data_IF_208141221251
#
_entry.id   IF_208141221251
#
_cell.length_a   1.000
_cell.length_b   1.000
_cell.length_c   1.000
_cell.angle_alpha   90.00
_cell.angle_beta   90.00
_cell.angle_gamma   90.00
#
_symmetry.space_group_name_H-M   'P 1'
#
loop_
_entity.id
_entity.type
_entity.pdbx_description
1 polymer ?
#
# COMPACT_ATOMS: atom_id res chain seq x y z
N UNK A 1 -46.97 18.75 -4.78
CA UNK A 1 -46.09 19.17 -4.02
C UNK A 1 -45.27 17.96 -3.97
N UNK A 2 -44.24 17.31 -4.89
CA UNK A 2 -43.31 16.31 -4.96
C UNK A 2 -42.58 16.88 -6.22
N UNK A 3 -41.67 16.78 -5.87
CA UNK A 3 -40.19 16.42 -6.49
C UNK A 3 -39.33 16.50 -5.98
N UNK A 4 -38.42 14.80 -6.46
CA UNK A 4 -37.02 14.23 -5.91
C UNK A 4 -36.70 14.16 -7.54
N UNK A 5 -35.14 13.67 -7.67
CA UNK A 5 -34.11 14.06 -7.60
C UNK A 5 -33.37 14.33 -8.55
N UNK A 6 -32.30 14.88 -8.71
CA UNK A 6 -31.15 15.16 -10.08
C UNK A 6 -29.80 14.36 -9.95
N UNK A 7 -29.66 13.27 -10.42
CA UNK A 7 -28.10 12.81 -9.97
C UNK A 7 -27.56 13.30 -11.38
N UNK A 8 -25.75 12.96 -11.31
CA UNK A 8 -25.27 14.02 -12.11
C UNK A 8 -24.90 13.07 -13.68
N UNK A 9 -25.13 13.47 -14.77
CA UNK A 9 -24.82 12.55 -15.89
C UNK A 9 -23.88 13.10 -16.76
N UNK A 10 -22.87 12.78 -16.92
CA UNK A 10 -21.51 12.81 -17.80
C UNK A 10 -22.12 13.58 -18.91
N UNK A 11 -21.43 14.48 -19.43
CA UNK A 11 -21.46 15.56 -21.11
C UNK A 11 -19.43 15.05 -21.41
N UNK A 12 -19.64 14.60 -22.10
CA UNK A 12 -18.18 14.20 -23.34
C UNK A 12 -18.64 15.38 -24.33
N UNK A 13 -17.48 16.57 -24.54
CA UNK A 13 -17.71 17.20 -26.04
C UNK A 13 -16.87 16.77 -26.50
N UNK A 14 -16.76 17.07 -28.02
CA UNK A 14 -16.08 16.54 -28.71
C UNK A 14 -15.23 16.52 -29.78
N UNK A 15 -14.00 15.58 -29.84
CA UNK A 15 -13.07 15.46 -30.98
C UNK A 15 -13.27 16.14 -32.21
N UNK A 16 -12.87 17.81 -32.86
CA UNK A 16 -12.76 18.46 -33.77
C UNK A 16 -11.40 18.49 -34.46
N UNK A 17 -11.33 17.75 -35.70
CA UNK A 17 -10.21 17.67 -36.16
C UNK A 17 -10.56 18.33 -37.86
N UNK A 18 -10.19 19.91 -37.63
CA UNK A 18 -10.51 20.59 -38.88
C UNK A 18 -9.39 21.35 -39.38
N UNK A 19 -8.71 20.97 -40.68
CA UNK A 19 -7.51 21.49 -41.24
C UNK A 19 -6.63 23.17 -41.10
N UNK A 20 -5.63 22.95 -41.92
CA UNK A 20 -4.97 24.13 -41.68
C UNK A 20 -4.90 25.13 -42.31
N UNK A 21 -5.56 26.55 -42.11
CA UNK A 21 -4.72 27.46 -42.86
C UNK A 21 -4.91 28.71 -41.72
N UNK A 22 -3.94 29.45 -41.07
CA UNK A 22 -3.64 30.68 -42.39
C UNK A 22 -1.84 31.53 -41.14
N UNK A 23 -0.52 31.37 -42.40
CA UNK A 23 0.37 31.68 -41.24
C UNK A 23 0.33 33.10 -40.80
N UNK A 24 0.34 33.22 -39.95
CA UNK A 24 -0.05 34.69 -38.54
C UNK A 24 1.81 35.30 -39.80
N UNK A 25 1.77 36.19 -40.56
CA UNK A 25 2.75 36.91 -40.96
C UNK A 25 3.14 37.59 -39.45
N UNK A 26 4.64 37.25 -38.92
CA UNK A 26 4.88 38.23 -38.08
C UNK A 26 4.91 39.68 -38.54
N UNK A 27 4.17 40.53 -37.32
CA UNK A 27 4.81 41.79 -37.77
C UNK A 27 6.03 42.18 -37.58
N UNK A 28 7.12 42.72 -38.67
CA UNK A 28 8.20 43.01 -38.45
C UNK A 28 8.39 43.72 -36.91
N UNK A 29 9.47 43.15 -36.35
CA UNK A 29 9.47 43.89 -34.75
C UNK A 29 10.25 45.18 -34.98
N UNK A 30 9.96 46.52 -34.52
CA UNK A 30 10.13 47.73 -34.75
C UNK A 30 11.91 47.50 -34.65
N UNK A 31 13.10 47.39 -35.25
CA UNK A 31 14.21 47.47 -35.11
C UNK A 31 14.73 48.67 -34.24
N UNK A 32 13.94 49.66 -34.25
CA UNK A 32 14.42 51.20 -33.68
C UNK A 32 14.26 51.14 -32.33
N UNK A 33 12.61 49.99 -31.99
CA UNK A 33 12.87 50.06 -30.66
C UNK A 33 13.13 48.61 -29.73
N UNK A 34 13.65 47.64 -30.10
CA UNK A 34 13.93 47.14 -29.60
C UNK A 34 15.85 47.12 -28.93
N UNK A 35 16.17 48.20 -30.00
CA UNK A 35 17.53 48.69 -29.77
C UNK A 35 17.46 50.05 -29.04
N UNK A 36 16.61 50.42 -28.62
CA UNK A 36 16.29 51.71 -27.93
C UNK A 36 15.93 50.90 -26.39
N UNK A 37 15.08 49.90 -26.38
CA UNK A 37 15.19 48.77 -25.18
C UNK A 37 16.44 48.08 -25.19
N UNK A 38 17.01 47.71 -25.67
CA UNK A 38 18.10 47.50 -25.21
C UNK A 38 19.28 48.32 -24.72
N UNK A 39 19.27 49.53 -25.06
CA UNK A 39 20.21 50.59 -24.74
C UNK A 39 19.47 50.84 -23.29
N UNK A 40 18.76 51.29 -22.76
CA UNK A 40 17.81 51.32 -21.72
C UNK A 40 18.27 50.45 -20.62
N UNK A 41 18.17 48.79 -21.02
CA UNK A 41 18.00 47.59 -20.18
C UNK A 41 19.41 47.81 -20.04
N UNK A 42 20.57 47.95 -20.99
CA UNK A 42 22.46 48.15 -20.71
C UNK A 42 22.56 49.27 -19.56
N UNK A 43 22.06 50.58 -19.69
CA UNK A 43 22.04 51.56 -18.94
C UNK A 43 21.28 51.52 -17.16
N UNK A 44 20.74 50.33 -17.39
CA UNK A 44 19.72 50.20 -15.97
C UNK A 44 21.08 48.40 -15.11
N UNK A 45 21.69 48.45 -16.28
CA UNK A 45 22.83 47.78 -15.65
C UNK A 45 22.02 46.23 -15.01
N UNK A 46 20.72 45.71 -16.05
CA UNK A 46 19.92 44.69 -15.77
C UNK A 46 20.23 43.48 -16.53
N UNK A 47 21.10 42.70 -16.04
CA UNK A 47 21.28 41.52 -16.90
C UNK A 47 20.32 40.47 -16.51
N UNK A 48 19.16 40.08 -18.03
CA UNK A 48 18.21 39.42 -18.00
C UNK A 48 18.57 37.87 -17.55
N UNK A 49 19.35 37.32 -18.19
CA UNK A 49 20.74 36.50 -18.19
C UNK A 49 20.53 35.89 -16.34
N UNK A 50 21.40 37.05 -16.14
CA UNK A 50 21.50 36.71 -14.36
C UNK A 50 20.18 36.71 -13.67
N UNK A 51 19.08 37.65 -13.72
CA UNK A 51 18.10 37.85 -13.35
C UNK A 51 17.32 36.14 -14.11
N UNK A 52 17.34 35.33 -14.80
CA UNK A 52 16.40 34.08 -15.15
C UNK A 52 17.65 32.88 -14.21
N UNK A 53 19.07 33.31 -14.26
CA UNK A 53 19.32 32.21 -13.62
C UNK A 53 19.83 32.03 -11.88
N UNK A 54 19.25 33.32 -11.62
CA UNK A 54 19.47 33.48 -10.24
C UNK A 54 17.89 33.31 -10.04
N UNK A 55 16.80 33.47 -10.32
CA UNK A 55 15.56 33.27 -10.07
C UNK A 55 15.45 32.16 -9.10
N UNK A 56 15.01 32.34 -7.82
CA UNK A 56 14.79 31.02 -7.16
C UNK A 56 13.37 30.59 -7.82
N UNK A 57 13.28 29.62 -8.34
CA UNK A 57 11.86 28.49 -8.61
C UNK A 57 11.26 28.09 -8.10
N UNK A 58 10.16 27.71 -7.95
CA UNK A 58 9.30 27.01 -7.07
C UNK A 58 9.00 25.62 -7.87
N UNK A 59 9.85 24.48 -8.13
CA UNK A 59 10.17 23.38 -9.00
C UNK A 59 10.16 22.58 -7.81
N UNK A 60 9.15 21.19 -7.74
CA UNK A 60 9.29 20.03 -7.43
C UNK A 60 10.35 19.18 -7.62
N UNK A 61 11.34 18.91 -6.52
CA UNK A 61 12.30 17.62 -7.42
C UNK A 61 11.75 16.66 -7.95
N UNK A 62 10.71 16.20 -8.39
CA UNK A 62 10.29 14.97 -9.48
C UNK A 62 9.85 15.93 -11.03
N UNK A 63 9.72 17.11 -10.92
CA UNK A 63 9.42 17.76 -12.16
C UNK A 63 11.26 18.35 -12.78
N UNK A 64 11.98 18.74 -11.87
CA UNK A 64 13.23 18.93 -12.19
C UNK A 64 14.10 17.94 -12.44
N UNK A 65 13.60 16.52 -12.40
CA UNK A 65 14.46 14.91 -12.31
C UNK A 65 13.88 14.47 -13.90
N UNK A 66 12.82 14.79 -14.31
CA UNK A 66 11.94 14.53 -15.39
C UNK A 66 12.73 15.45 -16.76
N UNK A 67 13.05 16.80 -16.02
CA UNK A 67 13.70 17.49 -17.27
C UNK A 67 15.46 17.12 -17.00
N UNK A 68 15.99 16.66 -16.33
CA UNK A 68 17.61 15.78 -16.57
C UNK A 68 17.41 14.82 -16.10
N UNK A 69 17.27 13.30 -16.99
CA UNK A 69 17.79 12.47 -16.93
C UNK A 69 18.55 11.59 -16.00
N UNK A 70 19.73 12.47 -16.33
CA UNK A 70 21.24 11.93 -15.77
C UNK A 70 21.34 12.15 -14.36
N UNK A 71 20.36 13.14 -13.83
CA UNK A 71 20.12 13.30 -12.36
C UNK A 71 19.78 11.93 -11.69
N UNK A 72 18.41 11.60 -12.82
CA UNK A 72 17.30 10.72 -12.25
C UNK A 72 18.26 8.99 -11.83
N UNK A 73 19.31 8.84 -13.03
CA UNK A 73 20.15 7.69 -12.86
C UNK A 73 21.07 7.57 -11.74
N UNK A 74 21.56 8.95 -11.34
CA UNK A 74 22.46 9.15 -10.14
C UNK A 74 21.53 8.72 -8.77
N UNK A 75 20.64 9.51 -8.78
CA UNK A 75 19.92 9.18 -7.63
C UNK A 75 19.38 7.30 -7.47
N UNK A 76 18.99 6.93 -8.14
CA UNK A 76 18.78 5.78 -8.64
C UNK A 76 20.05 4.60 -8.17
N UNK A 77 21.03 4.94 -8.54
CA UNK A 77 22.22 4.30 -8.63
C UNK A 77 22.82 4.74 -6.90
N UNK A 78 22.94 5.51 -6.27
CA UNK A 78 23.68 5.98 -4.82
C UNK A 78 22.55 5.66 -4.19
N UNK A 79 21.47 4.67 -4.12
CA UNK A 79 20.64 3.86 -3.29
C UNK A 79 20.12 5.17 -2.18
N UNK A 80 20.10 6.48 -2.90
CA UNK A 80 18.86 7.07 -1.85
C UNK A 80 17.15 6.86 -1.98
N UNK A 81 16.80 5.30 -1.60
CA UNK A 81 15.60 4.52 -1.26
C UNK A 81 15.35 5.73 -0.17
N UNK A 82 14.35 6.14 -0.05
CA UNK A 82 13.17 6.43 0.92
C UNK A 82 13.65 5.94 2.05
N UNK A 83 13.63 6.18 3.60
CA UNK A 83 12.87 5.46 4.43
C UNK A 83 12.34 4.63 4.91
N UNK A 84 11.22 3.78 3.36
CA UNK A 84 10.96 3.13 3.53
C UNK A 84 12.07 1.49 3.50
N UNK A 85 12.17 0.87 4.95
CA UNK A 85 12.96 -0.37 5.70
C UNK A 85 13.16 -0.88 4.22
N UNK A 86 14.17 -1.36 3.91
CA UNK A 86 14.39 -1.83 3.19
C UNK A 86 14.64 -3.63 3.80
N UNK A 87 13.65 -4.62 4.05
CA UNK A 87 13.41 -5.18 4.90
C UNK A 87 14.89 -5.90 4.47
N UNK A 88 15.48 -6.18 6.35
CA UNK A 88 16.73 -6.42 6.25
C UNK A 88 16.90 -7.52 5.76
N UNK A 89 17.91 -8.17 5.06
CA UNK A 89 18.05 -9.62 3.77
C UNK A 89 18.79 -10.55 4.77
N UNK A 90 17.58 -10.76 5.83
CA UNK A 90 17.20 -12.34 6.10
C UNK A 90 17.11 -13.57 4.70
N UNK A 91 18.11 -13.59 4.66
CA UNK A 91 18.94 -14.76 3.55
C UNK A 91 17.24 -15.95 3.54
N UNK A 92 15.99 -15.35 2.66
CA UNK A 92 14.94 -15.97 2.45
C UNK A 92 14.99 -15.71 0.99
N UNK A 93 15.73 -16.85 0.38
CA UNK A 93 15.37 -17.04 -1.33
C UNK A 93 13.62 -16.40 -1.41
N UNK A 94 13.14 -16.21 -2.70
CA UNK A 94 12.04 -15.63 -3.45
C UNK A 94 11.48 -17.01 -3.41
N UNK A 95 11.92 -18.50 -3.63
CA UNK A 95 11.70 -19.02 -3.52
C UNK A 95 11.42 -19.90 -2.36
N UNK A 96 11.29 -19.49 -1.12
CA UNK A 96 10.97 -19.66 0.39
C UNK A 96 9.65 -19.05 0.32
N UNK A 97 8.94 -18.20 -0.41
CA UNK A 97 7.86 -17.86 -0.51
C UNK A 97 7.25 -18.70 -1.19
N UNK A 98 6.26 -19.92 -0.67
CA UNK A 98 4.73 -20.78 -1.33
C UNK A 98 3.67 -19.04 -1.53
N UNK A 99 4.24 -18.49 -2.90
CA UNK A 99 3.34 -17.94 -3.76
C UNK A 99 2.37 -19.28 -4.09
N UNK A 100 1.02 -19.48 -3.89
CA UNK A 100 0.15 -20.62 -4.06
C UNK A 100 -0.44 -19.83 -5.11
N UNK A 101 0.06 -20.11 -6.68
CA UNK A 101 -0.87 -19.91 -7.79
C UNK A 101 -2.59 -20.77 -7.75
N UNK A 102 -3.61 -20.01 -6.88
CA UNK A 102 -4.70 -21.02 -6.78
C UNK A 102 -5.80 -20.10 -6.48
N UNK A 103 -6.14 -19.97 -7.89
CA UNK A 103 -7.50 -19.36 -8.52
C UNK A 103 -8.23 -19.88 -7.22
N UNK A 104 -9.42 -19.21 -6.68
CA UNK A 104 -10.43 -19.35 -5.58
C UNK A 104 -10.16 -18.91 -4.25
N UNK A 105 -9.47 -17.70 -4.26
CA UNK A 105 -9.50 -17.57 -2.77
C UNK A 105 -10.44 -16.09 -2.78
N UNK A 106 -11.17 -15.90 -2.28
CA UNK A 106 -12.14 -14.48 -1.72
C UNK A 106 -11.66 -13.21 -1.02
N UNK A 107 -10.44 -13.80 -0.64
CA UNK A 107 -10.12 -13.25 0.89
C UNK A 107 -8.74 -12.33 -0.35
N UNK A 108 -9.26 -11.01 0.13
CA UNK A 108 -8.27 -9.69 -0.18
C UNK A 108 -7.23 -9.38 0.92
N UNK A 109 -6.82 -10.16 1.58
CA UNK A 109 -6.65 -10.02 2.84
C UNK A 109 -5.44 -11.04 3.38
N UNK A 110 -4.37 -10.60 3.87
CA UNK A 110 -3.02 -11.06 3.70
C UNK A 110 -2.97 -12.58 4.79
N UNK A 111 -3.00 -13.59 4.03
CA UNK A 111 -3.11 -14.83 4.33
C UNK A 111 -1.93 -15.49 4.32
N UNK A 112 -0.71 -16.83 5.62
CA UNK A 112 -0.26 -17.20 5.59
C UNK A 112 -0.53 -19.33 5.38
N UNK A 113 0.43 -19.68 5.19
CA UNK A 113 0.80 -21.09 5.08
C UNK A 113 1.63 -21.50 6.55
N UNK A 114 0.31 -21.75 7.67
CA UNK A 114 0.57 -22.96 9.03
C UNK A 114 1.37 -23.98 8.76
N UNK A 115 1.79 -24.67 10.32
CA UNK A 115 2.12 -26.13 10.82
C UNK A 115 1.25 -25.87 11.90
N UNK A 116 0.57 -26.61 12.13
CA UNK A 116 0.09 -26.98 13.85
C UNK A 116 -0.18 -28.59 14.20
N UNK A 117 0.52 -29.46 14.86
CA UNK A 117 0.77 -30.45 14.66
C UNK A 117 0.85 -31.53 13.54
N UNK A 118 1.91 -30.88 12.73
CA UNK A 118 2.62 -31.31 11.74
C UNK A 118 1.44 -31.52 10.36
N UNK A 119 0.19 -30.76 10.28
CA UNK A 119 -1.29 -30.61 9.83
C UNK A 119 -0.81 -28.83 9.38
N UNK A 120 -0.70 -28.92 7.72
CA UNK A 120 -0.10 -27.73 7.56
C UNK A 120 -1.94 -26.85 7.07
N UNK A 121 -2.47 -26.15 7.72
CA UNK A 121 -3.57 -24.93 7.47
C UNK A 121 -3.13 -23.12 6.82
N UNK A 122 -4.01 -22.93 6.30
CA UNK A 122 -4.18 -21.51 5.97
C UNK A 122 -4.65 -20.61 6.82
N UNK A 123 -4.21 -19.61 7.54
CA UNK A 123 -4.56 -18.24 8.51
C UNK A 123 -4.36 -17.16 8.01
N UNK A 124 -5.44 -16.50 8.56
CA UNK A 124 -5.20 -15.02 8.43
C UNK A 124 -4.17 -14.20 9.25
N UNK A 125 -3.39 -13.00 8.77
CA UNK A 125 -2.88 -12.72 10.17
C UNK A 125 -3.16 -11.26 9.95
N UNK A 126 -3.84 -11.26 11.67
CA UNK A 126 -4.88 -9.74 12.04
C UNK A 126 -4.12 -9.35 13.12
N UNK A 127 -4.20 -7.68 13.12
CA UNK A 127 -3.52 -6.89 13.91
C UNK A 127 -5.03 -6.47 14.85
N UNK A 128 -6.25 -6.83 14.32
CA UNK A 128 -7.68 -6.55 14.78
C UNK A 128 -7.32 -7.11 16.33
N UNK A 129 -7.46 -8.62 15.80
CA UNK A 129 -7.81 -9.29 17.88
C UNK A 129 -6.41 -9.35 18.52
N UNK A 130 -6.99 -9.44 19.68
CA UNK A 130 -5.52 -9.45 20.79
C UNK A 130 -5.27 -11.11 20.95
N UNK A 131 -6.22 -11.80 20.57
CA UNK A 131 -5.82 -13.59 21.02
C UNK A 131 -5.70 -13.74 19.37
N UNK A 132 -5.03 -15.18 19.20
CA UNK A 132 -5.47 -15.74 18.20
C UNK A 132 -6.66 -16.65 18.19
N UNK A 133 -7.42 -16.92 17.00
CA UNK A 133 -8.69 -17.29 17.24
C UNK A 133 -8.75 -18.77 16.25
N UNK A 134 -9.13 -19.66 16.55
CA UNK A 134 -9.14 -21.17 15.62
C UNK A 134 -11.19 -21.25 15.56
N UNK A 135 -11.28 -21.67 14.40
CA UNK A 135 -12.58 -22.43 14.27
C UNK A 135 -12.42 -23.33 14.99
N UNK A 136 -13.68 -24.23 15.65
CA UNK A 136 -14.32 -25.56 15.94
C UNK A 136 -13.79 -26.65 14.98
N UNK A 137 -14.33 -26.28 14.04
CA UNK A 137 -14.20 -27.75 12.59
C UNK A 137 -12.67 -27.80 12.36
N UNK A 138 -11.95 -26.39 12.35
CA UNK A 138 -10.24 -26.80 12.43
C UNK A 138 -9.51 -27.56 13.87
N UNK A 139 -10.27 -26.72 14.94
CA UNK A 139 -9.85 -27.68 16.13
C UNK A 139 -10.49 -29.31 16.32
N UNK A 140 -11.24 -29.42 15.51
CA UNK A 140 -11.63 -31.17 15.40
C UNK A 140 -10.87 -32.16 14.55
N UNK A 141 -10.79 -31.15 13.02
CA UNK A 141 -9.64 -31.43 12.33
C UNK A 141 -8.53 -31.99 12.62
N UNK A 142 -7.79 -31.05 13.62
CA UNK A 142 -6.43 -31.10 14.04
C UNK A 142 -6.08 -32.16 15.22
N UNK A 143 -7.38 -32.30 15.77
CA UNK A 143 -7.38 -33.57 16.79
C UNK A 143 -6.98 -32.52 17.87
N UNK A 144 -6.89 -30.92 18.79
CA UNK A 144 -6.98 -30.43 19.54
C UNK A 144 -7.59 -30.59 20.82
N UNK A 145 -7.23 -30.74 21.87
CA UNK A 145 -7.81 -31.16 23.19
C UNK A 145 -8.31 -30.23 23.79
N UNK A 146 -9.42 -30.14 24.32
CA UNK A 146 -10.31 -28.65 24.97
C UNK A 146 -9.17 -28.64 26.33
N UNK A 147 -8.39 -27.41 27.00
CA UNK A 147 -7.79 -27.66 27.72
C UNK A 147 -8.91 -26.39 29.00
N UNK A 148 -9.38 -25.83 28.69
CA UNK A 148 -10.66 -24.77 29.62
C UNK A 148 -11.47 -23.80 28.27
N UNK A 149 -12.77 -23.99 29.58
CA UNK A 149 -14.19 -23.16 28.70
C UNK A 149 -13.33 -21.50 28.61
N UNK A 150 -14.29 -21.06 28.02
CA UNK A 150 -13.70 -19.68 27.62
C UNK A 150 -14.57 -18.59 27.91
N UNK A 151 -14.59 -17.44 28.46
CA UNK A 151 -15.72 -16.51 29.02
C UNK A 151 -15.20 -15.37 28.24
N UNK A 152 -14.42 -15.07 26.91
CA UNK A 152 -13.89 -14.10 26.00
C UNK A 152 -15.05 -13.97 25.17
N UNK A 153 -15.60 -12.83 25.04
CA UNK A 153 -16.28 -12.27 23.93
C UNK A 153 -15.26 -11.19 22.51
N UNK A 154 -15.37 -11.36 21.72
CA UNK A 154 -14.87 -11.01 20.97
C UNK A 154 -15.61 -10.11 20.33
N UNK A 155 -15.55 -8.95 19.72
CA UNK A 155 -16.43 -7.40 19.35
C UNK A 155 -15.94 -7.94 17.53
N UNK A 156 -16.58 -8.43 16.65
CA UNK A 156 -16.40 -8.93 15.30
C UNK A 156 -16.50 -6.96 14.71
N UNK A 157 -15.70 -6.63 13.32
CA UNK A 157 -15.72 -5.70 13.03
C UNK A 157 -17.25 -5.35 12.04
N UNK A 158 -18.20 -5.93 11.91
CA UNK A 158 -19.60 -5.72 11.70
C UNK A 158 -20.59 -5.52 12.86
N UNK A 159 -19.58 -5.03 14.09
CA UNK A 159 -20.50 -5.06 15.19
C UNK A 159 -21.12 -6.17 15.79
N UNK A 160 -21.02 -7.20 15.34
CA UNK A 160 -21.78 -8.62 16.22
C UNK A 160 -20.77 -8.60 16.88
N UNK A 161 -21.11 -9.83 18.15
CA UNK A 161 -20.09 -10.62 18.70
C UNK A 161 -20.60 -12.01 18.87
N UNK A 162 -18.98 -12.29 19.23
CA UNK A 162 -18.71 -13.81 19.21
C UNK A 162 -18.19 -14.50 20.55
N UNK A 163 -18.91 -15.05 20.95
CA UNK A 163 -18.17 -15.50 22.43
C UNK A 163 -17.49 -16.69 22.25
N UNK A 164 -16.09 -16.97 22.79
CA UNK A 164 -15.41 -17.87 22.80
C UNK A 164 -15.92 -19.22 23.50
N UNK A 165 -15.98 -20.47 22.87
CA UNK A 165 -16.58 -22.32 23.36
C UNK A 165 -15.47 -22.36 24.57
N UNK A 166 -13.91 -22.37 24.26
CA UNK A 166 -12.77 -22.87 24.89
C UNK A 166 -11.54 -22.18 24.43
N UNK A 167 -10.90 -22.19 25.28
CA UNK A 167 -9.58 -21.92 25.16
C UNK A 167 -8.70 -22.82 24.81
N UNK A 168 -7.17 -23.11 24.02
CA UNK A 168 -6.46 -23.81 23.91
C UNK A 168 -4.96 -23.27 24.42
N UNK A 169 -4.25 -24.24 25.19
CA UNK A 169 -3.08 -23.58 25.34
C UNK A 169 -1.88 -23.87 24.94
N UNK A 170 -0.93 -23.71 24.84
CA UNK A 170 0.35 -23.76 24.00
C UNK A 170 0.18 -24.87 22.88
N UNK A 171 -0.82 -23.96 21.91
CA UNK A 171 -0.69 -24.20 20.80
C UNK A 171 0.59 -24.00 19.86
N UNK A 172 0.97 -25.22 19.57
CA UNK A 172 2.19 -24.85 18.60
C UNK A 172 2.24 -24.68 17.32
N UNK A 173 2.39 -23.03 16.89
CA UNK A 173 2.11 -22.73 15.76
C UNK A 173 3.56 -22.53 14.99
N UNK A 174 3.90 -22.75 13.95
CA UNK A 174 5.13 -23.37 13.49
C UNK A 174 4.81 -22.31 11.87
N UNK A 175 5.62 -21.29 11.99
CA UNK A 175 6.40 -20.09 10.99
C UNK A 175 7.54 -20.89 10.37
N UNK A 176 7.37 -21.03 9.19
CA UNK A 176 8.85 -21.84 8.58
C UNK A 176 9.62 -23.17 9.47
N UNK A 177 10.54 -22.38 10.46
CA UNK A 177 11.55 -22.68 11.20
C UNK A 177 11.41 -22.03 11.82
N UNK A 178 10.89 -21.38 12.44
CA UNK A 178 9.94 -20.52 13.71
C UNK A 178 8.81 -21.48 14.39
N UNK A 179 8.79 -22.15 15.70
CA UNK A 179 7.59 -22.45 16.71
C UNK A 179 7.37 -21.51 17.67
N UNK A 180 6.28 -20.99 17.75
CA UNK A 180 5.77 -19.80 19.10
C UNK A 180 4.58 -20.99 19.55
N UNK A 181 4.69 -21.29 20.91
CA UNK A 181 3.91 -21.96 21.35
C UNK A 181 2.68 -20.72 21.92
N UNK A 182 1.43 -20.79 21.69
CA UNK A 182 0.30 -19.50 21.58
C UNK A 182 -0.96 -19.89 22.55
N UNK A 183 -1.41 -19.22 23.45
CA UNK A 183 -2.90 -19.96 23.70
C UNK A 183 -4.00 -19.18 22.28
N UNK A 184 -5.31 -20.05 22.23
CA UNK A 184 -5.62 -20.41 20.69
C UNK A 184 -7.11 -19.94 21.47
N UNK A 185 -8.02 -18.72 21.15
CA UNK A 185 -9.81 -19.04 21.68
C UNK A 185 -10.39 -19.82 20.52
N UNK A 186 -11.47 -20.46 20.90
CA UNK A 186 -12.09 -21.50 19.75
C UNK A 186 -13.30 -20.75 19.72
N UNK A 187 -14.05 -20.02 18.19
CA UNK A 187 -15.26 -19.83 17.94
C UNK A 187 -16.51 -20.97 17.26
N UNK A 188 -17.76 -20.82 17.40
CA UNK A 188 -18.10 -21.83 17.40
C UNK A 188 -18.47 -21.82 15.65
N UNK A 189 -18.39 -20.29 15.10
CA UNK A 189 -18.90 -19.91 13.37
C UNK A 189 -17.61 -18.64 12.99
N UNK A 190 -16.22 -18.95 12.61
CA UNK A 190 -15.65 -18.66 11.84
C UNK A 190 -15.14 -18.66 10.70
N UNK A 191 -15.17 -17.53 9.42
CA UNK A 191 -14.97 -17.95 8.08
C UNK A 191 -13.86 -18.56 7.95
N UNK A 192 -12.84 -17.85 9.21
CA UNK A 192 -11.18 -18.51 8.49
C UNK A 192 -11.01 -19.81 9.70
N UNK A 193 -10.57 -19.85 8.94
CA UNK A 193 -9.64 -21.77 9.64
C UNK A 193 -8.97 -21.58 11.11
N UNK A 194 -8.11 -20.56 10.82
CA UNK A 194 -7.15 -19.82 12.20
C UNK A 194 -7.30 -18.72 11.41
N UNK A 195 -7.51 -17.55 12.97
CA UNK A 195 -6.73 -15.92 12.47
C UNK A 195 -5.62 -15.77 13.84
N UNK A 196 -4.45 -15.64 13.42
CA UNK A 196 -3.30 -15.07 13.96
C UNK A 196 -3.39 -13.47 14.65
N UNK A 197 -3.43 -13.34 15.60
CA UNK A 197 -4.15 -12.56 17.04
C UNK A 197 -2.42 -11.75 17.06
N UNK A 198 -2.22 -10.72 17.67
CA UNK A 198 -1.33 -9.83 18.20
C UNK A 198 -1.12 -10.48 19.52
N UNK A 199 -1.44 -11.56 20.34
CA UNK A 199 -0.62 -12.62 20.80
C UNK A 199 0.52 -13.04 20.76
N UNK A 200 0.16 -13.59 19.01
CA UNK A 200 1.62 -14.21 18.81
C UNK A 200 2.38 -13.14 17.76
N UNK A 201 1.68 -12.50 17.03
CA UNK A 201 2.72 -11.37 16.64
C UNK A 201 3.62 -10.52 17.96
N UNK A 202 3.45 -10.01 18.76
CA UNK A 202 4.55 -9.73 19.45
C UNK A 202 5.49 -10.22 20.28
N UNK A 203 5.00 -11.64 20.38
CA UNK A 203 6.09 -12.57 20.36
C UNK A 203 7.27 -13.14 19.13
N UNK A 204 6.19 -12.81 17.85
CA UNK A 204 7.50 -13.18 16.50
C UNK A 204 8.15 -11.86 15.85
N UNK A 205 7.73 -10.27 16.76
CA UNK A 205 8.44 -9.52 16.25
C UNK A 205 9.80 -9.42 16.76
#
# INVERSE_FOLDING_TARGET
>A
MQLQPAKPQSIKLPSTQTKPTESQKMVPVNEQACNAIQEIIKSLKYSLTEDVTNRKENITIGQLLKTNPRMHGNLIKHKIQSYLIEPTKSGFSLADLNIANNHENLFNTTCAKIIIDNKAIHCLIDCGPSECILNRKTKEILGLKIDSSSNTIFKLGNNSTAASLVILYNVAITIRNVTIPINAEVLETNPMRLIIGNNWLQKAS
#
